data_IF_366459706743
#
_entry.id   IF_366459706743
#
_cell.length_a   1.000
_cell.length_b   1.000
_cell.length_c   1.000
_cell.angle_alpha   90.00
_cell.angle_beta   90.00
_cell.angle_gamma   90.00
#
_symmetry.space_group_name_H-M   'P 1'
#
loop_
_entity.id
_entity.type
_entity.pdbx_description
1 polymer ?
#
# COMPACT_ATOMS: atom_id res chain seq x y z
N UNK A 1 -27.40 2.22 16.98
CA UNK A 1 -27.58 1.41 15.64
C UNK A 1 -26.66 0.22 16.65
N UNK A 2 -26.83 -1.13 16.89
CA UNK A 2 -25.91 -1.61 17.81
C UNK A 2 -25.45 -2.58 16.91
N UNK A 3 -23.94 -2.56 17.08
CA UNK A 3 -22.75 -2.70 15.95
C UNK A 3 -22.85 -4.36 16.49
N UNK A 4 -23.31 -5.53 15.93
CA UNK A 4 -23.14 -6.91 16.47
C UNK A 4 -22.52 -7.55 16.02
N UNK A 5 -20.78 -7.89 16.39
CA UNK A 5 -19.95 -8.55 15.97
C UNK A 5 -20.64 -10.34 16.12
N UNK A 6 -20.61 -10.93 15.57
CA UNK A 6 -20.88 -12.40 15.70
C UNK A 6 -19.94 -13.57 15.85
N UNK A 7 -18.74 -12.66 15.73
CA UNK A 7 -17.29 -13.77 15.63
C UNK A 7 -16.49 -13.71 17.24
N UNK A 8 -16.86 -14.22 18.02
CA UNK A 8 -16.09 -14.02 19.35
C UNK A 8 -14.93 -13.48 19.45
N UNK A 9 -13.58 -14.31 18.38
CA UNK A 9 -12.36 -13.38 18.65
C UNK A 9 -12.29 -11.80 18.30
N UNK A 10 -13.44 -11.37 17.40
CA UNK A 10 -13.42 -10.16 16.72
C UNK A 10 -14.26 -9.16 17.98
N UNK A 11 -15.24 -10.16 18.53
CA UNK A 11 -15.99 -9.12 19.40
C UNK A 11 -14.59 -8.69 20.97
N UNK A 12 -13.90 -10.21 21.19
CA UNK A 12 -12.90 -9.90 22.06
C UNK A 12 -11.87 -8.81 21.98
N UNK A 13 -11.19 -9.10 20.99
CA UNK A 13 -10.26 -8.16 20.11
C UNK A 13 -10.64 -6.51 20.01
N UNK A 14 -11.53 -5.95 19.63
CA UNK A 14 -12.51 -4.83 20.02
C UNK A 14 -12.58 -4.45 21.20
N UNK A 15 -12.97 -5.01 22.01
CA UNK A 15 -13.20 -4.65 23.67
C UNK A 15 -11.60 -4.27 24.55
N UNK A 16 -10.95 -5.30 23.68
CA UNK A 16 -9.63 -5.41 24.10
C UNK A 16 -8.90 -3.72 23.65
N UNK A 17 -9.18 -3.30 22.35
CA UNK A 17 -9.27 -2.07 22.34
C UNK A 17 -9.59 -1.06 22.85
N UNK A 18 -11.29 -1.36 22.72
CA UNK A 18 -12.16 -0.12 23.84
C UNK A 18 -11.39 0.19 24.94
N UNK A 19 -11.21 -0.86 25.52
CA UNK A 19 -10.70 -1.09 26.95
C UNK A 19 -9.34 -0.23 27.26
N UNK A 20 -8.00 -0.11 25.93
CA UNK A 20 -6.88 0.73 26.10
C UNK A 20 -6.65 1.85 25.52
N UNK A 21 -8.04 1.81 25.24
CA UNK A 21 -8.09 3.61 24.41
C UNK A 21 -8.77 3.91 25.07
N UNK A 22 -9.73 3.50 26.24
CA UNK A 22 -10.76 3.83 26.66
C UNK A 22 -11.44 4.78 26.11
N UNK A 23 -12.09 3.97 25.27
CA UNK A 23 -13.15 4.49 24.23
C UNK A 23 -14.42 3.84 23.99
N UNK A 24 -15.70 4.12 23.60
CA UNK A 24 -16.50 3.01 23.18
C UNK A 24 -16.32 1.83 22.35
N UNK A 25 -16.99 1.05 22.57
CA UNK A 25 -16.99 -0.27 21.18
C UNK A 25 -16.96 0.64 19.53
N UNK A 26 -17.85 1.38 19.40
CA UNK A 26 -17.92 1.79 17.87
C UNK A 26 -16.70 2.44 17.90
N UNK A 27 -16.31 3.65 18.68
CA UNK A 27 -14.93 4.60 18.41
C UNK A 27 -14.03 3.64 18.38
N UNK A 28 -13.33 2.38 19.33
CA UNK A 28 -12.64 1.79 19.18
C UNK A 28 -12.89 1.27 17.80
N UNK A 29 -13.74 0.72 16.63
CA UNK A 29 -13.58 0.21 15.51
C UNK A 29 -13.62 1.27 14.59
N UNK A 30 -14.16 2.23 15.08
CA UNK A 30 -13.55 2.92 13.83
C UNK A 30 -11.60 4.11 13.97
N UNK A 31 -11.84 3.79 15.43
CA UNK A 31 -10.29 4.27 15.45
C UNK A 31 -9.07 2.93 14.68
N UNK A 32 -9.43 1.69 14.70
CA UNK A 32 -8.84 0.82 13.86
C UNK A 32 -9.07 0.62 12.70
N UNK A 33 -9.89 1.01 12.43
CA UNK A 33 -10.05 1.48 10.74
C UNK A 33 -9.30 2.44 9.98
N UNK A 34 -9.46 3.43 10.98
CA UNK A 34 -8.62 4.57 10.39
C UNK A 34 -7.28 4.49 10.70
N UNK A 35 -6.65 3.89 11.61
CA UNK A 35 -5.37 3.28 11.39
C UNK A 35 -4.69 2.32 10.27
N UNK A 36 -5.71 1.50 10.31
CA UNK A 36 -5.24 0.45 8.96
C UNK A 36 -5.24 1.19 7.80
N UNK A 37 -6.50 2.07 7.03
CA UNK A 37 -6.40 2.67 6.20
C UNK A 37 -5.40 3.48 6.23
N UNK A 38 -4.88 4.12 7.06
CA UNK A 38 -4.12 5.52 7.12
C UNK A 38 -2.26 4.47 6.78
N UNK A 39 -2.12 3.33 7.78
CA UNK A 39 -1.00 2.60 7.29
C UNK A 39 -1.17 2.02 5.81
N UNK A 40 -2.19 1.62 4.97
CA UNK A 40 -2.02 1.40 3.89
C UNK A 40 -1.79 2.29 2.45
N UNK A 41 -2.38 3.69 3.18
CA UNK A 41 -2.09 4.33 1.91
C UNK A 41 -0.71 4.86 2.11
N UNK A 42 -0.38 5.51 3.17
CA UNK A 42 1.44 5.85 3.90
C UNK A 42 2.07 4.47 3.06
N UNK A 43 2.15 3.34 3.39
CA UNK A 43 2.43 1.89 2.11
C UNK A 43 2.34 2.08 0.85
N UNK A 44 1.30 2.75 0.19
CA UNK A 44 1.39 2.60 -0.97
C UNK A 44 1.72 4.20 -1.38
N UNK A 45 1.67 5.03 -0.54
CA UNK A 45 2.55 6.31 -1.12
C UNK A 45 3.55 6.39 -1.03
N UNK A 46 4.36 5.67 -0.93
CA UNK A 46 6.17 5.00 -0.33
C UNK A 46 6.73 4.57 -1.61
N UNK A 47 5.31 3.41 -1.84
CA UNK A 47 6.19 3.13 -3.19
C UNK A 47 5.93 3.54 -4.20
N UNK A 48 4.65 4.10 -4.28
CA UNK A 48 4.54 5.21 -5.34
C UNK A 48 5.90 6.21 -5.63
N UNK A 49 6.29 7.24 -4.91
CA UNK A 49 7.41 7.40 -4.35
C UNK A 49 8.92 6.70 -4.98
N UNK A 50 8.68 5.83 -4.59
CA UNK A 50 9.77 4.69 -4.97
C UNK A 50 10.07 4.63 -6.25
N UNK A 51 8.84 4.10 -7.29
CA UNK A 51 8.40 4.14 -8.50
C UNK A 51 8.56 5.67 -9.18
N UNK A 52 7.93 6.41 -8.72
CA UNK A 52 8.53 7.98 -8.95
C UNK A 52 9.79 8.28 -9.08
N UNK A 53 10.81 8.00 -8.75
CA UNK A 53 12.40 8.22 -8.48
C UNK A 53 12.78 7.98 -9.53
N UNK A 54 12.41 6.58 -9.57
CA UNK A 54 13.06 5.74 -10.83
C UNK A 54 13.10 6.18 -11.77
N UNK A 55 11.57 6.56 -12.31
CA UNK A 55 10.68 7.17 -13.47
C UNK A 55 12.05 8.11 -13.78
N UNK A 56 11.74 8.94 -12.87
CA UNK A 56 12.28 10.29 -13.10
C UNK A 56 14.09 10.12 -13.15
N UNK A 57 15.05 9.18 -12.64
CA UNK A 57 16.25 8.99 -13.28
C UNK A 57 16.26 8.58 -14.46
N UNK A 58 15.35 7.53 -15.15
CA UNK A 58 15.23 6.73 -16.47
C UNK A 58 15.11 8.48 -17.91
N UNK A 59 14.09 9.21 -17.04
CA UNK A 59 13.55 10.10 -17.87
C UNK A 59 14.19 11.08 -17.99
N UNK A 60 15.83 11.04 -17.54
CA UNK A 60 16.71 12.24 -16.75
C UNK A 60 17.70 12.29 -18.26
N UNK A 61 17.85 10.76 -18.84
CA UNK A 61 18.77 10.28 -19.94
C UNK A 61 18.00 11.01 -21.39
N UNK A 62 19.56 11.06 -21.77
CA UNK A 62 19.73 11.57 -23.11
C UNK A 62 18.96 10.43 -23.90
N UNK A 63 17.91 11.17 -24.60
CA UNK A 63 17.55 9.91 -25.56
C UNK A 63 18.39 9.23 -26.94
N UNK A 64 19.05 8.42 -27.26
CA UNK A 64 19.93 8.03 -27.69
C UNK A 64 19.62 7.83 -29.16
N UNK A 65 18.27 8.26 -29.62
CA UNK A 65 17.50 8.12 -31.11
C UNK A 65 18.09 7.41 -32.06
N UNK A 66 18.61 5.91 -31.14
CA UNK A 66 18.55 4.40 -31.33
C UNK A 66 17.33 3.77 -31.88
N UNK A 67 16.88 3.42 -32.84
CA UNK A 67 15.76 2.24 -32.73
C UNK A 67 16.13 1.14 -32.19
N UNK A 68 15.39 0.43 -31.12
CA UNK A 68 15.58 -0.67 -30.67
C UNK A 68 14.39 -1.78 -31.82
N UNK A 69 15.26 -2.34 -32.70
CA UNK A 69 14.72 -3.13 -33.74
C UNK A 69 15.13 -4.35 -33.98
N UNK A 70 14.77 -5.60 -34.65
CA UNK A 70 14.61 -6.91 -34.48
C UNK A 70 16.01 -7.15 -34.51
N UNK A 71 17.01 -7.03 -35.09
CA UNK A 71 18.58 -7.24 -35.31
C UNK A 71 18.87 -7.23 -33.29
N UNK A 72 18.67 -5.66 -32.21
CA UNK A 72 18.96 -5.40 -31.18
C UNK A 72 18.48 -6.57 -30.28
N UNK A 73 17.31 -7.46 -30.62
CA UNK A 73 16.17 -8.11 -29.59
C UNK A 73 16.65 -9.70 -30.21
N UNK A 74 17.16 -9.45 -31.34
CA UNK A 74 17.66 -11.15 -31.49
C UNK A 74 19.03 -11.82 -31.09
N UNK A 75 19.86 -10.50 -30.91
CA UNK A 75 20.91 -10.28 -30.24
C UNK A 75 20.95 -10.80 -28.97
N UNK A 76 20.16 -10.11 -27.89
CA UNK A 76 20.10 -10.59 -26.81
C UNK A 76 19.14 -11.87 -26.08
N UNK A 77 19.04 -12.85 -27.34
CA UNK A 77 17.88 -14.12 -26.62
C UNK A 77 19.13 -14.85 -27.49
N UNK A 78 19.69 -14.98 -28.33
CA UNK A 78 21.25 -15.97 -28.72
C UNK A 78 22.13 -16.70 -27.95
N UNK A 79 21.88 -16.34 -26.50
CA UNK A 79 22.77 -17.10 -25.42
C UNK A 79 21.66 -17.87 -24.34
#
# INVERSE_FOLDING_TARGET
MAFHIRDPETDALVRQLAEKAHVGITEAVKLAAAEALATREKAREEKLAKARAICAEVASWPRTGLKADKAFFDSLNDE
#
